data_IF_379109495666
#
_entry.id   IF_379109495666
#
_cell.length_a   1.000
_cell.length_b   1.000
_cell.length_c   1.000
_cell.angle_alpha   90.00
_cell.angle_beta   90.00
_cell.angle_gamma   90.00
#
_symmetry.space_group_name_H-M   'P 1'
#
loop_
_entity.id
_entity.type
_entity.pdbx_description
1 polymer ?
#
# COMPACT_ATOMS: atom_id res chain seq x y z
N UNK A 1 -81.92 0.23 -28.93
CA UNK A 1 -82.14 -0.11 -27.26
C UNK A 1 -80.69 0.44 -26.83
N UNK A 2 -80.77 1.32 -25.79
CA UNK A 2 -79.64 1.76 -24.97
C UNK A 2 -78.89 0.70 -24.57
N UNK A 3 -77.45 0.93 -24.23
CA UNK A 3 -76.64 1.41 -22.66
C UNK A 3 -75.88 2.15 -23.05
N UNK A 4 -75.68 3.08 -22.27
CA UNK A 4 -74.29 4.33 -21.94
C UNK A 4 -73.82 3.53 -20.99
N UNK A 5 -72.63 3.50 -20.35
CA UNK A 5 -71.70 3.61 -19.27
C UNK A 5 -70.40 3.91 -19.43
N UNK A 6 -70.17 5.29 -19.09
CA UNK A 6 -69.11 6.04 -18.41
C UNK A 6 -67.73 5.64 -18.36
N UNK A 7 -66.46 5.47 -18.55
CA UNK A 7 -65.81 6.72 -17.81
C UNK A 7 -64.79 6.18 -16.40
N UNK A 8 -63.66 6.38 -17.02
CA UNK A 8 -62.18 5.94 -16.40
C UNK A 8 -61.37 6.46 -16.54
N UNK A 9 -60.68 7.12 -16.36
CA UNK A 9 -59.25 7.90 -16.33
C UNK A 9 -58.16 7.34 -15.87
N UNK A 10 -58.02 6.89 -16.96
CA UNK A 10 -56.09 5.86 -17.06
C UNK A 10 -55.06 7.06 -16.83
N UNK A 11 -54.81 7.10 -15.42
CA UNK A 11 -53.38 7.78 -14.94
C UNK A 11 -52.28 6.76 -15.48
N UNK A 12 -51.49 7.06 -17.10
CA UNK A 12 -50.20 6.77 -16.82
C UNK A 12 -49.64 7.67 -16.07
N UNK A 13 -49.05 6.78 -15.05
CA UNK A 13 -47.65 7.06 -14.41
C UNK A 13 -46.84 6.33 -15.16
N UNK A 14 -46.09 7.44 -15.80
CA UNK A 14 -44.90 7.54 -16.55
C UNK A 14 -43.79 7.79 -15.01
N UNK A 15 -43.33 6.33 -14.70
CA UNK A 15 -42.19 5.91 -13.96
C UNK A 15 -41.02 6.95 -14.73
N UNK A 16 -40.35 7.88 -14.43
CA UNK A 16 -39.20 8.52 -14.88
C UNK A 16 -38.53 7.53 -14.19
N UNK A 17 -37.16 6.97 -15.25
CA UNK A 17 -36.14 6.45 -14.62
C UNK A 17 -34.98 7.71 -13.77
N UNK A 18 -34.43 7.02 -12.49
CA UNK A 18 -34.06 8.66 -11.57
C UNK A 18 -33.24 8.64 -12.75
N UNK A 19 -32.95 9.72 -12.98
CA UNK A 19 -31.11 10.72 -13.68
C UNK A 19 -29.91 9.04 -13.28
N UNK A 20 -28.91 9.46 -13.96
CA UNK A 20 -27.52 8.94 -13.65
C UNK A 20 -26.91 9.43 -12.42
N UNK A 21 -27.72 10.48 -11.80
CA UNK A 21 -27.21 11.42 -10.58
C UNK A 21 -27.75 10.77 -9.26
N UNK A 22 -28.91 9.88 -9.44
CA UNK A 22 -30.00 9.62 -8.49
C UNK A 22 -29.02 8.07 -8.10
N UNK A 23 -28.70 7.42 -8.98
CA UNK A 23 -28.04 5.96 -9.35
C UNK A 23 -26.70 6.25 -8.39
N UNK A 24 -26.12 7.05 -8.97
CA UNK A 24 -24.66 7.52 -8.20
C UNK A 24 -25.11 7.68 -6.65
N UNK A 25 -25.94 8.36 -6.19
CA UNK A 25 -26.14 8.72 -4.95
C UNK A 25 -27.12 7.24 -4.14
N UNK A 26 -27.55 6.57 -4.08
CA UNK A 26 -28.27 5.45 -3.84
C UNK A 26 -27.02 4.25 -3.47
N UNK A 27 -25.81 3.95 -4.41
CA UNK A 27 -24.90 3.72 -4.04
C UNK A 27 -23.61 3.40 -3.68
N UNK A 28 -23.48 4.85 -3.30
CA UNK A 28 -22.37 5.51 -3.18
C UNK A 28 -22.80 6.21 -1.79
N UNK A 29 -24.07 5.73 -0.60
CA UNK A 29 -24.32 6.98 0.01
C UNK A 29 -23.51 7.52 1.05
N UNK A 30 -23.55 8.98 0.85
CA UNK A 30 -22.50 9.76 1.44
C UNK A 30 -21.50 9.85 2.64
N UNK A 31 -21.80 8.94 3.47
CA UNK A 31 -21.03 8.84 4.67
C UNK A 31 -20.39 7.31 4.56
N UNK A 32 -20.77 6.16 3.57
CA UNK A 32 -20.66 4.49 3.95
C UNK A 32 -19.22 4.65 2.93
N UNK A 33 -19.10 4.84 2.24
CA UNK A 33 -18.06 5.11 0.73
C UNK A 33 -17.24 5.91 1.24
N UNK A 34 -16.88 6.96 1.48
CA UNK A 34 -15.92 7.89 1.89
C UNK A 34 -14.79 7.49 1.68
N UNK A 35 -13.49 8.00 0.79
CA UNK A 35 -12.18 7.46 1.09
C UNK A 35 -11.40 9.08 1.87
N UNK A 36 -10.74 8.78 2.51
CA UNK A 36 -9.78 9.53 2.83
C UNK A 36 -8.01 9.47 2.04
N UNK A 37 -7.60 9.85 1.12
CA UNK A 37 -6.45 9.74 0.83
C UNK A 37 -5.33 10.72 1.78
N UNK A 38 -4.15 9.83 1.82
CA UNK A 38 -3.26 10.14 2.72
C UNK A 38 -2.14 10.50 1.76
N UNK A 39 -1.69 11.81 1.64
CA UNK A 39 -0.02 12.01 1.14
C UNK A 39 0.47 12.57 2.27
N UNK A 40 1.91 12.06 2.44
CA UNK A 40 2.75 12.06 3.50
C UNK A 40 3.79 12.96 2.18
N UNK A 41 4.29 13.90 2.73
CA UNK A 41 5.75 14.85 1.90
C UNK A 41 6.44 15.38 3.01
N UNK A 42 8.02 14.95 2.26
CA UNK A 42 8.61 15.52 2.98
C UNK A 42 9.75 16.12 2.30
N UNK A 43 10.27 17.54 2.17
CA UNK A 43 11.38 18.15 0.71
C UNK A 43 10.55 17.80 -0.63
N UNK A 44 9.36 17.60 -1.14
CA UNK A 44 8.98 17.12 -1.94
C UNK A 44 8.18 18.42 -3.02
N UNK A 45 8.16 19.71 -2.96
CA UNK A 45 7.79 20.63 -3.53
C UNK A 45 7.53 19.99 -4.90
N UNK A 46 8.61 20.10 -5.18
CA UNK A 46 8.71 19.58 -7.18
C UNK A 46 7.60 18.44 -7.19
N UNK A 47 7.26 17.68 -6.76
CA UNK A 47 6.11 16.46 -6.96
C UNK A 47 4.98 17.11 -6.50
N UNK A 48 4.59 17.73 -5.91
CA UNK A 48 3.15 18.46 -5.33
C UNK A 48 2.50 18.36 -6.08
N UNK A 49 2.79 18.97 -7.43
CA UNK A 49 2.08 19.85 -8.67
C UNK A 49 0.78 18.81 -9.06
N UNK A 50 2.24 17.48 -9.95
CA UNK A 50 1.89 16.52 -10.56
C UNK A 50 1.08 15.73 -9.46
N UNK A 51 1.45 15.34 -8.38
CA UNK A 51 0.34 14.22 -7.22
C UNK A 51 -1.02 14.94 -6.72
N UNK A 52 -0.67 16.35 -6.26
CA UNK A 52 -2.39 16.72 -5.71
C UNK A 52 -3.19 16.75 -6.71
N UNK A 53 -2.63 17.41 -8.10
CA UNK A 53 -3.45 17.94 -9.29
C UNK A 53 -4.09 16.44 -10.07
N UNK A 54 -3.69 15.18 -9.87
CA UNK A 54 -4.06 14.36 -10.37
C UNK A 54 -4.98 13.52 -9.17
N UNK A 55 -4.81 14.08 -7.90
CA UNK A 55 -5.52 13.69 -7.27
C UNK A 55 -6.73 14.33 -6.96
N UNK A 56 -7.07 15.34 -7.53
CA UNK A 56 -7.84 16.65 -7.07
C UNK A 56 -8.84 16.25 -8.67
N UNK A 57 -8.30 15.89 -9.46
CA UNK A 57 -9.37 15.01 -10.40
C UNK A 57 -9.73 14.11 -10.56
N UNK A 58 -9.73 13.18 -9.70
CA UNK A 58 -10.01 11.69 -9.93
C UNK A 58 -11.97 11.82 -9.68
N UNK A 59 -12.45 10.91 -10.61
CA UNK A 59 -13.69 10.29 -11.14
C UNK A 59 -14.55 10.28 -9.82
N UNK A 60 -13.93 9.37 -9.06
CA UNK A 60 -15.05 9.07 -7.45
C UNK A 60 -15.40 10.24 -6.79
N UNK A 61 -16.59 10.53 -6.69
CA UNK A 61 -16.85 11.71 -6.08
C UNK A 61 -17.11 11.72 -4.67
N UNK A 62 -16.70 10.91 -3.83
CA UNK A 62 -16.88 10.96 -1.85
C UNK A 62 -15.51 10.43 -1.46
N UNK A 63 -14.31 11.29 -1.72
CA UNK A 63 -12.93 11.79 -0.71
C UNK A 63 -12.79 12.60 -0.47
N UNK A 64 -12.07 12.53 0.27
CA UNK A 64 -11.05 13.67 0.96
C UNK A 64 -9.61 13.59 0.51
N UNK A 65 -8.82 14.82 0.67
CA UNK A 65 -7.08 14.65 0.71
C UNK A 65 -6.64 15.06 1.28
N UNK A 66 -5.68 14.45 2.32
CA UNK A 66 -5.21 15.13 3.37
C UNK A 66 -3.58 14.89 2.79
N UNK A 67 -2.95 15.93 3.01
CA UNK A 67 -1.27 16.26 2.34
C UNK A 67 -1.02 16.76 4.05
N UNK A 68 -0.18 15.36 4.82
CA UNK A 68 0.90 15.49 5.98
C UNK A 68 2.27 16.07 5.22
N UNK A 69 2.42 16.88 5.67
CA UNK A 69 3.93 17.88 5.91
C UNK A 69 4.57 17.12 6.37
N UNK A 70 5.82 16.15 6.40
CA UNK A 70 6.31 15.79 7.70
C UNK A 70 7.63 16.89 8.17
N UNK A 71 7.48 17.66 8.38
CA UNK A 71 8.76 18.63 8.54
C UNK A 71 9.54 19.13 7.52
N UNK A 72 9.23 19.80 6.63
CA UNK A 72 9.57 19.84 5.57
C UNK A 72 10.31 21.27 5.91
N UNK A 73 11.36 21.58 5.33
CA UNK A 73 12.36 22.94 5.01
C UNK A 73 12.08 23.50 3.52
N UNK A 74 11.89 23.02 2.29
CA UNK A 74 11.19 23.51 1.34
C UNK A 74 9.61 24.65 1.37
N UNK A 75 9.20 25.24 0.02
CA UNK A 75 7.85 25.88 0.08
C UNK A 75 6.66 24.85 -0.16
N UNK A 76 7.53 23.15 0.18
CA UNK A 76 5.68 22.47 0.21
C UNK A 76 4.78 22.88 0.95
N UNK A 77 4.74 23.60 2.35
CA UNK A 77 3.13 23.45 2.77
C UNK A 77 2.82 24.95 2.11
N UNK A 78 3.42 25.89 1.81
CA UNK A 78 3.20 26.83 1.03
C UNK A 78 2.41 27.08 -0.52
N UNK A 79 2.95 26.18 -0.74
CA UNK A 79 2.29 25.49 -2.47
C UNK A 79 1.29 24.81 -2.57
N UNK A 80 1.45 23.99 -1.31
CA UNK A 80 -0.16 23.28 -1.66
C UNK A 80 -0.95 24.11 -0.80
N UNK A 81 -0.89 25.14 0.39
CA UNK A 81 -2.10 25.48 0.78
C UNK A 81 -2.70 26.81 -0.70
N UNK A 82 -1.52 27.38 -1.56
CA UNK A 82 -1.68 28.51 -2.43
C UNK A 82 -2.83 27.92 -3.45
N UNK A 83 -1.89 26.48 -4.20
CA UNK A 83 -2.45 25.88 -5.07
C UNK A 83 -3.52 25.25 -5.25
N UNK A 84 -3.95 24.71 -4.48
CA UNK A 84 -4.94 22.92 -3.68
C UNK A 84 -5.72 23.45 -2.70
N UNK A 85 -6.72 24.33 -2.51
CA UNK A 85 -7.47 25.31 -1.01
C UNK A 85 -7.90 23.79 -0.43
N UNK A 86 -8.71 22.95 -1.19
CA UNK A 86 -9.62 22.00 -1.45
C UNK A 86 -8.80 20.77 -0.29
N UNK A 87 -7.25 20.79 -0.59
CA UNK A 87 -6.85 19.74 0.09
C UNK A 87 -6.51 20.04 1.61
N UNK A 88 -6.54 19.15 3.00
CA UNK A 88 -6.40 19.67 4.21
C UNK A 88 -5.02 19.45 4.35
N UNK A 89 -3.98 20.57 4.45
CA UNK A 89 -2.91 20.58 5.02
C UNK A 89 -2.24 20.62 6.00
N UNK A 90 -1.45 19.21 6.72
CA UNK A 90 -1.24 19.47 8.06
C UNK A 90 0.12 19.48 8.04
N UNK A 91 0.72 20.42 8.85
CA UNK A 91 2.23 20.87 8.78
C UNK A 91 3.02 19.97 10.31
N UNK A 92 3.61 18.76 10.38
CA UNK A 92 4.41 18.21 11.37
C UNK A 92 5.60 19.51 11.79
N UNK A 93 5.78 19.62 13.01
CA UNK A 93 7.05 20.21 13.46
C UNK A 93 8.60 19.05 12.75
N UNK A 94 8.38 17.75 12.95
CA UNK A 94 10.02 16.90 12.42
C UNK A 94 9.39 16.00 11.80
N UNK A 95 10.22 15.30 11.13
CA UNK A 95 10.26 14.43 9.84
C UNK A 95 10.09 13.45 11.19
N UNK A 96 8.50 12.32 11.24
CA UNK A 96 8.36 11.11 11.75
C UNK A 96 8.75 9.79 10.87
N UNK A 97 9.00 9.87 10.12
CA UNK A 97 9.13 8.49 9.14
C UNK A 97 7.59 8.55 8.05
N UNK A 98 7.95 7.59 7.44
CA UNK A 98 6.50 7.31 6.38
C UNK A 98 5.13 7.29 7.46
N UNK A 99 6.02 6.19 8.39
CA UNK A 99 4.85 5.53 9.16
C UNK A 99 4.08 6.61 10.06
N UNK A 100 4.98 7.59 11.06
CA UNK A 100 4.45 8.47 11.51
C UNK A 100 3.44 9.32 10.98
N UNK A 101 4.17 9.89 9.21
CA UNK A 101 3.17 10.77 8.71
C UNK A 101 1.88 10.18 8.15
N UNK A 102 2.42 8.94 7.75
CA UNK A 102 0.96 8.44 7.65
C UNK A 102 -0.43 8.62 8.93
N UNK A 103 0.50 7.83 9.90
CA UNK A 103 -0.45 7.85 11.61
C UNK A 103 -1.18 9.15 11.46
N UNK A 104 -0.35 10.09 11.45
CA UNK A 104 -1.02 12.00 11.35
C UNK A 104 -2.35 11.83 10.56
N UNK A 105 -1.75 11.41 9.31
CA UNK A 105 -3.08 11.92 8.20
C UNK A 105 -4.11 10.82 8.59
N UNK A 106 -3.91 9.74 9.28
CA UNK A 106 -5.10 8.48 9.47
C UNK A 106 -5.92 9.09 10.88
N UNK A 107 -5.04 10.02 11.56
CA UNK A 107 -5.92 10.73 12.68
C UNK A 107 -7.01 11.40 12.41
N UNK A 108 -7.13 12.13 11.04
CA UNK A 108 -7.83 13.04 10.33
C UNK A 108 -8.88 12.53 9.28
N UNK A 109 -8.39 11.66 8.95
CA UNK A 109 -8.99 10.52 8.03
C UNK A 109 -10.54 10.17 8.53
N UNK A 110 -11.81 10.52 7.98
CA UNK A 110 -12.89 10.39 8.01
C UNK A 110 -13.42 9.01 7.19
N UNK A 111 -12.98 9.01 6.09
CA UNK A 111 -13.48 7.47 5.40
C UNK A 111 -13.28 6.46 5.61
N UNK A 112 -14.12 5.17 4.87
CA UNK A 112 -14.67 4.29 5.32
C UNK A 112 -13.26 3.31 4.36
N UNK A 113 -12.65 4.07 3.70
CA UNK A 113 -11.55 3.41 3.03
C UNK A 113 -10.31 4.27 3.02
N UNK A 114 -8.94 4.40 3.25
CA UNK A 114 -7.95 4.76 3.48
C UNK A 114 -6.83 4.62 2.24
N UNK A 115 -6.93 5.83 1.57
CA UNK A 115 -5.96 5.00 0.23
C UNK A 115 -4.24 6.25 0.93
N UNK A 116 -3.24 5.53 0.68
CA UNK A 116 -1.91 5.68 0.87
C UNK A 116 -1.03 6.19 -0.33
N UNK A 117 -0.73 7.52 -1.11
CA UNK A 117 -0.14 7.69 -2.23
C UNK A 117 0.82 8.24 -1.77
N UNK A 118 1.95 7.86 -2.56
CA UNK A 118 3.36 8.77 -2.44
C UNK A 118 3.24 10.15 -2.66
N UNK A 119 4.42 11.19 -2.55
CA UNK A 119 3.69 12.50 -2.79
C UNK A 119 4.94 12.62 -4.13
N UNK A 120 5.47 11.26 -5.01
CA UNK A 120 6.05 11.07 -6.30
C UNK A 120 5.41 10.16 -7.27
N UNK A 121 4.26 9.99 -6.41
CA UNK A 121 2.81 9.31 -7.21
C UNK A 121 2.03 9.78 -8.28
N UNK A 122 1.05 9.84 -9.38
CA UNK A 122 0.27 10.09 -10.31
C UNK A 122 -0.49 9.12 -10.52
N UNK A 123 -1.50 9.28 -9.92
CA UNK A 123 -2.60 8.48 -9.99
C UNK A 123 -3.54 8.70 -11.62
N UNK A 124 -3.84 7.83 -12.33
CA UNK A 124 -4.93 8.41 -13.39
C UNK A 124 -6.09 8.86 -12.74
N UNK A 125 -6.93 9.27 -13.61
CA UNK A 125 -8.34 10.04 -13.63
C UNK A 125 -9.30 9.37 -13.21
N UNK A 126 -9.14 7.71 -13.14
CA UNK A 126 -10.10 7.10 -12.76
C UNK A 126 -9.48 5.95 -11.87
N UNK A 127 -8.35 6.23 -11.78
CA UNK A 127 -7.44 5.25 -10.70
C UNK A 127 -8.43 4.66 -9.10
N UNK A 128 -9.00 5.89 -8.16
CA UNK A 128 -9.62 5.90 -7.47
C UNK A 128 -11.09 4.87 -7.69
N UNK A 129 -12.36 5.32 -8.69
CA UNK A 129 -13.11 4.66 -9.11
C UNK A 129 -12.85 3.22 -9.11
N UNK A 130 -11.58 2.68 -9.69
CA UNK A 130 -11.43 1.15 -10.09
C UNK A 130 -10.78 0.58 -8.93
N UNK A 131 -10.21 1.14 -7.81
CA UNK A 131 -9.67 0.77 -6.73
C UNK A 131 -10.27 0.37 -5.92
N UNK A 132 -11.60 1.25 -5.94
CA UNK A 132 -12.44 0.64 -4.48
C UNK A 132 -13.43 -1.00 -5.06
N UNK A 133 -13.46 -0.79 -6.48
CA UNK A 133 -14.52 -1.88 -6.76
C UNK A 133 -14.68 -2.98 -5.96
N UNK A 134 -13.48 -3.96 -6.09
CA UNK A 134 -13.67 -4.82 -5.16
C UNK A 134 -13.59 -5.32 -4.11
N UNK A 135 -13.40 -4.18 -3.32
CA UNK A 135 -14.12 -3.72 -1.98
C UNK A 135 -15.65 -3.57 -1.35
N UNK A 136 -16.26 -2.97 -2.36
CA UNK A 136 -17.97 -2.79 -2.56
C UNK A 136 -18.58 -4.43 -3.03
N UNK A 137 -17.75 -5.27 -3.69
CA UNK A 137 -18.35 -5.91 -3.99
C UNK A 137 -18.16 -7.34 -2.85
N UNK A 138 -16.38 -7.93 -2.52
CA UNK A 138 -16.40 -8.55 -1.33
C UNK A 138 -15.56 -8.24 -0.29
N UNK A 139 -16.67 -8.11 0.85
CA UNK A 139 -16.13 -7.85 1.85
C UNK A 139 -15.22 -8.73 2.77
N UNK A 140 -14.47 -9.94 2.12
CA UNK A 140 -13.37 -10.49 2.40
C UNK A 140 -11.80 -9.70 2.02
N UNK A 141 -11.96 -9.23 1.44
CA UNK A 141 -11.32 -7.73 0.40
C UNK A 141 -11.02 -6.83 1.60
N UNK A 142 -10.24 -6.62 1.87
CA UNK A 142 -8.92 -5.26 2.88
C UNK A 142 -8.28 -4.68 2.13
N UNK A 143 -7.91 -4.90 1.19
CA UNK A 143 -6.72 -4.21 0.33
C UNK A 143 -6.84 -3.82 -1.00
N UNK A 144 -6.77 -3.25 -1.78
CA UNK A 144 -6.36 -3.13 -3.33
C UNK A 144 -5.02 -2.69 -3.73
N UNK A 145 -4.14 -3.33 -4.51
CA UNK A 145 -3.37 -3.20 -4.83
C UNK A 145 -3.63 -2.42 -6.25
N UNK A 146 -2.85 -1.34 -6.82
CA UNK A 146 -2.82 -0.21 -7.59
C UNK A 146 -2.26 -1.18 -8.48
N UNK A 147 -1.83 -0.95 -10.08
CA UNK A 147 -0.87 -1.47 -11.18
C UNK A 147 -0.17 0.03 -10.76
N UNK A 148 1.01 0.12 -10.54
CA UNK A 148 2.26 1.25 -10.76
C UNK A 148 2.71 0.66 -11.83
N UNK A 149 3.29 1.90 -12.76
CA UNK A 149 4.12 2.17 -13.48
C UNK A 149 5.00 2.78 -13.09
N UNK A 150 6.49 2.55 -13.88
CA UNK A 150 7.26 3.47 -13.55
C UNK A 150 7.25 5.03 -14.59
N UNK A 151 7.41 6.13 -14.14
CA UNK A 151 7.29 7.38 -14.64
C UNK A 151 7.67 7.69 -16.01
N UNK A 152 7.37 7.45 -17.36
CA UNK A 152 7.82 7.67 -18.61
C UNK A 152 8.35 6.61 -19.08
N UNK A 153 7.21 5.55 -18.75
CA UNK A 153 8.00 4.40 -19.05
C UNK A 153 6.66 3.27 -19.17
N UNK A 154 7.05 2.07 -19.72
CA UNK A 154 5.93 0.95 -20.27
C UNK A 154 6.14 -0.08 -19.14
N UNK A 155 6.96 0.02 -18.28
CA UNK A 155 7.48 -1.20 -17.17
C UNK A 155 6.41 -1.32 -16.09
N UNK A 156 6.78 -1.56 -15.06
CA UNK A 156 6.03 -2.75 -14.12
C UNK A 156 6.59 -2.15 -12.83
N UNK A 157 6.43 -1.08 -12.05
CA UNK A 157 7.54 -0.59 -11.05
C UNK A 157 6.47 -1.65 -9.78
N UNK A 158 4.94 -1.61 -9.43
CA UNK A 158 4.51 -3.17 -8.70
C UNK A 158 3.08 -3.30 -9.56
N UNK A 159 2.65 -4.69 -9.58
CA UNK A 159 1.55 -5.58 -10.08
C UNK A 159 1.11 -6.12 -8.86
N UNK A 160 1.05 -5.70 -7.14
CA UNK A 160 0.84 -5.83 -6.16
C UNK A 160 2.34 -6.67 -5.93
N UNK A 161 2.29 -6.64 -4.57
CA UNK A 161 3.03 -7.25 -3.91
C UNK A 161 3.22 -8.87 -3.28
N UNK A 162 4.83 -8.79 -2.76
CA UNK A 162 5.03 -10.63 -2.59
C UNK A 162 5.84 -10.80 -1.70
N UNK A 163 5.89 -12.15 -0.83
CA UNK A 163 6.50 -12.37 0.22
C UNK A 163 6.87 -13.11 -0.28
N UNK A 164 8.60 -13.32 0.01
CA UNK A 164 9.32 -14.90 -0.23
C UNK A 164 9.36 -15.84 1.46
N UNK A 165 9.81 -16.85 1.48
CA UNK A 165 9.97 -17.90 2.27
C UNK A 165 10.68 -17.62 3.32
N UNK A 166 11.67 -16.71 2.82
CA UNK A 166 12.60 -15.79 4.13
C UNK A 166 12.30 -14.51 4.77
N UNK A 167 10.96 -14.23 4.38
CA UNK A 167 10.36 -12.86 4.73
C UNK A 167 10.94 -11.48 4.25
N UNK A 168 11.22 -11.99 2.60
CA UNK A 168 11.84 -10.50 2.37
C UNK A 168 10.21 -10.20 1.56
N UNK A 169 9.87 -8.96 1.47
CA UNK A 169 9.23 -8.31 0.32
C UNK A 169 9.60 -8.02 -1.27
N UNK A 170 8.93 -8.02 -2.27
CA UNK A 170 9.19 -7.84 -3.59
C UNK A 170 7.91 -7.34 -4.15
N UNK A 171 8.22 -6.47 -4.97
CA UNK A 171 7.00 -5.72 -6.38
C UNK A 171 7.09 -7.17 -7.33
N UNK A 172 5.87 -7.62 -7.50
CA UNK A 172 5.39 -8.00 -8.81
C UNK A 172 5.53 -7.56 -9.69
N UNK A 173 6.23 -8.36 -11.04
CA UNK A 173 6.14 -7.41 -12.46
C UNK A 173 7.13 -6.34 -12.20
N UNK A 174 7.87 -6.03 -11.56
CA UNK A 174 8.97 -5.30 -11.29
C UNK A 174 9.77 -5.10 -12.71
N UNK A 175 10.12 -4.10 -13.57
CA UNK A 175 10.96 -4.08 -14.62
C UNK A 175 10.22 -4.67 -16.15
N UNK A 176 9.37 -5.57 -15.57
CA UNK A 176 8.45 -6.08 -16.91
C UNK A 176 7.06 -5.15 -17.78
N UNK A 177 7.29 -5.37 -18.68
CA UNK A 177 6.32 -4.75 -19.63
C UNK A 177 4.73 -5.16 -18.92
N UNK A 178 4.38 -3.29 -18.81
CA UNK A 178 2.71 -3.64 -17.83
C UNK A 178 1.68 -4.00 -18.80
N UNK A 179 1.50 -4.45 -20.24
CA UNK A 179 0.71 -5.06 -20.90
C UNK A 179 0.56 -6.47 -20.28
N UNK A 180 2.03 -7.45 -19.75
CA UNK A 180 1.19 -8.65 -18.96
C UNK A 180 0.53 -8.95 -18.14
N UNK A 181 0.76 -7.73 -17.49
CA UNK A 181 -0.04 -7.29 -16.24
C UNK A 181 -1.99 -7.07 -16.21
N UNK A 182 -2.39 -7.69 -16.81
CA UNK A 182 -4.02 -7.15 -17.91
C UNK A 182 -5.06 -7.36 -16.66
N UNK A 183 -4.50 -8.67 -15.99
CA UNK A 183 -5.96 -9.42 -15.07
C UNK A 183 -6.07 -9.26 -13.80
N UNK A 184 -6.96 -8.84 -13.12
CA UNK A 184 -7.21 -8.80 -11.80
C UNK A 184 -7.09 -10.12 -11.02
N UNK A 185 -5.82 -10.37 -9.97
CA UNK A 185 -5.94 -11.66 -9.01
C UNK A 185 -5.96 -11.00 -7.35
N UNK A 186 -5.74 -12.21 -7.06
CA UNK A 186 -5.21 -12.23 -5.51
C UNK A 186 -3.69 -12.34 -5.39
N UNK A 187 -3.55 -11.35 -4.72
CA UNK A 187 -2.19 -11.31 -4.39
C UNK A 187 -1.54 -11.05 -3.51
N UNK A 188 -0.52 -11.54 -2.48
CA UNK A 188 -0.08 -11.36 -0.88
C UNK A 188 -0.15 -9.80 -0.19
N UNK A 189 -0.02 -8.57 -1.31
CA UNK A 189 0.30 -7.59 -0.59
C UNK A 189 -0.10 -6.39 -1.44
N UNK A 190 -0.18 -5.04 -1.15
CA UNK A 190 0.19 -3.88 -2.10
C UNK A 190 1.62 -2.66 -1.52
N UNK A 191 1.84 -2.26 -2.35
CA UNK A 191 3.51 -1.49 -2.24
C UNK A 191 2.27 0.07 -1.76
N UNK A 192 2.72 0.68 -0.70
CA UNK A 192 2.31 1.37 -0.22
C UNK A 192 2.60 3.24 -0.80
N UNK A 193 3.42 2.47 -2.50
CA UNK A 193 3.55 4.08 -3.24
C UNK A 193 1.63 4.50 -3.34
N UNK A 194 0.92 3.57 -3.56
CA UNK A 194 -0.26 3.79 -4.35
C UNK A 194 -1.36 2.48 -3.40
N UNK A 195 -2.28 2.72 -2.86
CA UNK A 195 -2.92 1.86 -2.29
C UNK A 195 -4.43 1.84 -1.59
N UNK A 196 -4.94 1.25 -1.77
CA UNK A 196 -6.18 1.38 -0.96
C UNK A 196 -6.47 0.17 0.12
N UNK A 197 -7.06 0.87 1.35
CA UNK A 197 -7.40 0.02 2.49
C UNK A 197 -8.74 0.18 3.36
N UNK A 198 -9.04 -1.20 3.28
CA UNK A 198 -10.96 -1.29 4.24
C UNK A 198 -10.12 -0.42 5.45
N UNK A 199 -10.67 0.39 6.16
CA UNK A 199 -10.51 0.81 7.75
C UNK A 199 -11.15 0.28 8.54
N UNK A 200 -12.30 -1.01 8.39
CA UNK A 200 -12.52 -2.17 9.04
C UNK A 200 -11.54 -3.14 9.26
N UNK A 201 -10.62 -3.42 8.34
CA UNK A 201 -9.26 -4.03 8.17
C UNK A 201 -8.56 -3.39 9.47
N UNK A 202 -8.06 -2.01 9.23
CA UNK A 202 -6.84 -1.38 10.27
C UNK A 202 -7.63 -1.47 10.97
N UNK A 203 -8.59 -1.05 11.78
CA UNK A 203 -9.23 -1.38 12.99
C UNK A 203 -8.84 -2.29 13.71
N UNK A 204 -9.12 -3.56 12.72
CA UNK A 204 -9.02 -5.04 13.62
C UNK A 204 -7.46 -5.45 13.83
N UNK A 205 -6.39 -5.02 12.46
CA UNK A 205 -5.53 -5.64 12.84
C UNK A 205 -4.25 -4.29 13.44
N UNK A 206 -4.65 -3.51 13.14
CA UNK A 206 -3.67 -2.02 12.97
C UNK A 206 -3.31 -0.99 11.76
N UNK A 207 -3.27 -0.38 12.30
CA UNK A 207 -2.47 0.46 10.58
C UNK A 207 -0.93 0.14 10.80
N UNK A 208 -0.03 1.02 9.89
CA UNK A 208 1.11 0.94 9.92
C UNK A 208 1.87 1.08 11.60
N UNK A 209 3.11 0.04 12.03
CA UNK A 209 3.78 0.18 12.54
C UNK A 209 4.86 1.11 12.77
N UNK A 210 4.72 2.34 13.32
CA UNK A 210 5.48 3.44 13.63
C UNK A 210 7.26 2.78 14.07
N UNK A 211 7.49 1.95 14.95
CA UNK A 211 8.68 1.52 14.90
C UNK A 211 9.34 0.83 13.37
N UNK A 212 9.04 0.91 12.24
CA UNK A 212 9.28 0.67 11.11
C UNK A 212 10.03 1.96 10.48
N UNK A 213 9.13 2.90 10.70
CA UNK A 213 9.25 4.78 10.33
C UNK A 213 10.04 4.90 8.95
N UNK A 214 10.33 3.51 8.26
CA UNK A 214 10.82 3.85 6.99
C UNK A 214 10.93 2.52 6.52
N UNK A 215 10.51 2.06 5.25
CA UNK A 215 10.48 0.85 4.47
C UNK A 215 9.86 -0.49 5.16
N UNK A 216 9.61 -1.20 4.56
CA UNK A 216 8.77 -2.57 4.75
C UNK A 216 7.24 -2.44 5.64
N UNK A 217 7.28 -1.15 6.05
CA UNK A 217 6.01 -1.20 7.02
C UNK A 217 4.69 -1.59 6.27
N UNK A 218 4.16 -1.58 4.93
CA UNK A 218 3.88 -1.96 4.03
C UNK A 218 3.75 -3.37 3.86
N UNK A 219 4.62 -4.07 3.99
CA UNK A 219 4.89 -5.47 3.96
C UNK A 219 4.36 -6.25 5.34
N UNK A 220 4.90 -5.89 6.43
CA UNK A 220 4.60 -5.74 7.52
C UNK A 220 2.83 -5.97 7.70
N UNK A 221 2.04 -4.80 7.58
CA UNK A 221 0.53 -4.70 7.32
C UNK A 221 0.03 -6.15 6.32
N UNK A 222 0.72 -5.99 5.38
CA UNK A 222 0.25 -6.75 4.37
C UNK A 222 0.56 -8.17 5.30
N UNK A 223 1.52 -8.61 5.33
CA UNK A 223 1.22 -9.92 6.46
C UNK A 223 0.44 -10.01 7.59
N UNK A 224 0.19 -9.04 8.21
CA UNK A 224 -0.72 -9.20 9.22
C UNK A 224 -2.17 -9.25 8.80
N UNK A 225 -2.29 -8.52 7.74
CA UNK A 225 -3.66 -8.66 6.64
C UNK A 225 -4.26 -10.31 6.36
N UNK A 226 -3.04 -10.88 5.58
CA UNK A 226 -2.95 -12.48 5.48
C UNK A 226 -3.07 -13.07 6.28
N UNK A 227 -2.61 -12.89 7.87
CA UNK A 227 -2.52 -13.74 9.13
C UNK A 227 -4.14 -13.81 9.68
N UNK A 228 -4.66 -12.70 9.76
CA UNK A 228 -5.79 -12.31 10.01
C UNK A 228 -6.76 -12.81 9.00
N UNK A 229 -6.67 -13.41 7.92
CA UNK A 229 -7.55 -13.60 6.71
C UNK A 229 -8.36 -12.95 5.65
N UNK A 230 -7.64 -11.45 5.48
CA UNK A 230 -8.16 -10.34 4.74
C UNK A 230 -7.16 -10.67 3.61
N UNK A 231 -8.28 -10.35 2.35
CA UNK A 231 -7.50 -10.60 1.05
C UNK A 231 -6.63 -9.13 0.79
N UNK A 232 -5.66 -9.84 -0.03
CA UNK A 232 -5.39 -7.93 -1.11
C UNK A 232 -5.65 -8.22 -3.01
N UNK A 233 -6.79 -7.56 -3.42
CA UNK A 233 -6.82 -7.85 -4.79
C UNK A 233 -5.39 -7.01 -5.71
N UNK A 234 -5.13 -7.24 -6.55
CA UNK A 234 -4.83 -6.48 -7.50
C UNK A 234 -5.94 -5.97 -8.70
N UNK A 235 -5.97 -4.48 -8.84
CA UNK A 235 -6.60 -4.33 -9.92
C UNK A 235 -6.01 -3.37 -11.47
N UNK A 236 -5.70 -4.41 -11.99
CA UNK A 236 -5.30 -3.48 -13.41
C UNK A 236 -5.28 -2.51 -13.78
N UNK A 237 -6.52 -1.92 -13.86
CA UNK A 237 -7.56 -0.67 -14.23
C UNK A 237 -6.89 0.42 -13.70
N UNK A 238 -6.70 0.55 -12.10
CA UNK A 238 -6.18 1.00 -11.17
C UNK A 238 -4.76 1.47 -11.39
N UNK A 239 -4.07 2.08 -12.29
CA UNK A 239 -2.91 2.79 -12.96
C UNK A 239 -2.74 4.03 -12.26
N UNK A 240 -1.16 3.55 -11.45
CA UNK A 240 -0.35 5.12 -10.83
C UNK A 240 0.84 4.99 -11.77
N UNK A 241 1.15 6.71 -11.97
CA UNK A 241 2.43 6.13 -12.37
C UNK A 241 3.75 6.99 -11.37
N UNK A 242 4.68 6.22 -10.83
CA UNK A 242 5.54 6.14 -9.83
C UNK A 242 7.17 6.84 -10.11
N UNK A 243 7.68 7.87 -9.38
CA UNK A 243 8.65 8.10 -9.94
C UNK A 243 10.00 7.10 -9.20
N UNK A 244 9.68 6.55 -8.44
CA UNK A 244 10.39 6.10 -7.68
C UNK A 244 11.91 6.26 -7.00
N UNK A 245 12.16 5.93 -5.76
CA UNK A 245 13.30 6.46 -5.77
C UNK A 245 13.62 7.64 -5.37
N UNK A 246 12.95 9.01 -5.82
CA UNK A 246 13.16 10.37 -5.87
C UNK A 246 13.37 10.97 -4.81
N UNK A 247 12.90 10.29 -3.40
CA UNK A 247 13.52 10.53 -2.30
C UNK A 247 14.53 10.10 -1.29
N UNK A 248 14.16 8.83 -2.15
CA UNK A 248 15.40 8.02 -1.50
C UNK A 248 15.96 6.55 -2.20
N UNK A 249 17.87 7.39 -2.39
CA UNK A 249 18.63 6.33 -3.35
C UNK A 249 18.85 4.99 -3.09
N UNK A 250 18.52 3.49 -3.28
CA UNK A 250 18.88 2.55 -2.60
C UNK A 250 20.54 2.30 -2.37
N UNK A 251 20.72 1.47 -1.52
CA UNK A 251 22.03 1.45 -0.82
C UNK A 251 22.64 2.67 -0.43
N UNK A 252 21.83 3.77 -0.19
CA UNK A 252 21.89 4.56 0.92
C UNK A 252 22.31 4.48 2.51
N UNK A 253 22.91 4.87 3.12
CA UNK A 253 23.29 4.26 4.82
C UNK A 253 21.94 4.26 5.26
N UNK A 254 20.81 4.95 4.79
CA UNK A 254 19.37 5.04 5.48
C UNK A 254 19.06 3.87 5.10
N UNK A 255 19.27 4.04 3.43
CA UNK A 255 18.25 2.80 3.38
C UNK A 255 18.78 1.15 3.43
N UNK A 256 20.20 1.40 3.88
CA UNK A 256 20.32 0.10 4.03
C UNK A 256 20.24 -0.49 5.61
N UNK A 257 20.16 0.87 6.61
CA UNK A 257 19.93 0.67 7.94
C UNK A 257 18.45 0.30 8.08
N UNK A 258 17.79 1.01 7.89
CA UNK A 258 15.74 0.68 8.07
C UNK A 258 15.70 -0.66 7.15
N UNK A 259 15.89 -0.80 5.86
CA UNK A 259 16.07 -1.87 5.29
C UNK A 259 16.27 -3.58 6.22
N UNK A 260 17.71 -2.87 6.26
CA UNK A 260 18.40 -4.51 7.20
C UNK A 260 17.49 -4.53 8.66
N UNK A 261 17.27 -3.54 8.72
CA UNK A 261 16.76 -4.03 10.69
C UNK A 261 14.91 -4.48 9.96
N UNK A 262 14.50 -3.65 9.33
CA UNK A 262 12.48 -3.80 9.60
C UNK A 262 12.70 -5.21 8.91
N UNK A 263 13.65 -5.66 7.81
CA UNK A 263 13.26 -6.97 7.59
C UNK A 263 13.35 -8.16 8.91
N UNK A 264 14.44 -7.90 9.87
CA UNK A 264 13.97 -8.38 11.32
C UNK A 264 12.73 -8.37 11.79
N UNK A 265 12.24 -7.13 11.81
CA UNK A 265 10.77 -7.17 12.59
C UNK A 265 9.40 -7.64 11.74
N UNK A 266 9.88 -7.73 10.66
CA UNK A 266 8.78 -8.57 9.68
C UNK A 266 8.78 -9.68 9.67
N UNK A 267 10.10 -10.82 10.50
CA UNK A 267 9.92 -11.97 10.23
C UNK A 267 9.59 -12.26 11.79
N UNK A 268 10.42 -11.76 12.53
CA UNK A 268 9.88 -12.20 13.63
C UNK A 268 8.50 -11.76 14.49
N UNK A 269 8.04 -10.82 13.84
CA UNK A 269 6.12 -10.39 13.90
C UNK A 269 5.45 -10.97 13.56
N UNK A 270 6.05 -11.90 12.12
CA UNK A 270 5.00 -11.98 11.44
C UNK A 270 4.76 -13.75 11.44
N UNK A 271 5.64 -13.77 11.03
CA UNK A 271 6.24 -15.65 10.55
C UNK A 271 5.61 -16.46 11.51
N UNK A 272 4.68 -16.95 11.33
CA UNK A 272 4.09 -18.29 12.71
C UNK A 272 5.51 -18.89 12.68
N UNK A 273 5.27 -20.00 14.14
CA UNK A 273 6.36 -20.57 14.89
C UNK A 273 6.87 -21.47 13.59
N UNK A 274 6.21 -22.47 13.60
CA UNK A 274 6.35 -23.86 12.71
C UNK A 274 6.76 -23.48 11.29
N UNK A 275 6.56 -22.08 10.87
CA UNK A 275 6.84 -21.60 9.26
C UNK A 275 8.29 -20.81 9.35
N UNK A 276 8.82 -20.05 11.21
CA UNK A 276 9.49 -19.69 11.03
C UNK A 276 10.93 -21.08 11.41
N UNK A 277 10.55 -22.05 11.58
CA UNK A 277 11.33 -23.80 12.32
C UNK A 277 11.63 -24.49 10.57
N UNK A 278 10.41 -24.10 9.62
CA UNK A 278 10.17 -24.65 8.45
C UNK A 278 11.04 -23.93 7.54
N UNK A 279 11.56 -22.64 7.39
CA UNK A 279 12.57 -21.44 6.46
C UNK A 279 13.52 -20.61 7.31
N UNK A 280 13.84 -21.56 8.09
CA UNK A 280 14.62 -20.99 9.04
C UNK A 280 16.17 -21.00 7.98
N UNK A 281 16.64 -22.23 7.21
CA UNK A 281 17.41 -22.01 6.15
C UNK A 281 17.59 -21.20 5.27
N UNK A 282 15.93 -20.69 5.13
CA UNK A 282 16.13 -19.76 3.73
C UNK A 282 16.79 -18.36 4.75
N UNK A 283 16.31 -18.12 5.47
CA UNK A 283 16.61 -16.55 6.53
C UNK A 283 18.20 -16.54 6.55
N UNK A 284 18.19 -17.63 7.28
CA UNK A 284 19.77 -17.76 7.10
C UNK A 284 20.77 -17.23 5.63
N UNK A 285 20.36 -18.33 4.85
CA UNK A 285 21.07 -18.09 3.85
C UNK A 285 20.45 -16.27 2.90
N UNK A 286 19.44 -16.59 3.17
CA UNK A 286 19.25 -14.23 2.88
C UNK A 286 20.07 -13.87 3.52
N UNK A 287 20.13 -13.62 4.84
CA UNK A 287 21.18 -13.40 6.16
C UNK A 287 22.54 -13.10 5.12
N UNK A 288 22.92 -14.59 4.75
CA UNK A 288 24.67 -14.56 4.37
C UNK A 288 24.78 -14.09 2.94
N UNK A 289 23.73 -13.81 2.16
CA UNK A 289 23.28 -13.38 0.95
C UNK A 289 23.49 -12.06 1.23
N UNK A 290 22.35 -10.75 1.73
CA UNK A 290 22.29 -9.82 2.30
C UNK A 290 23.84 -9.08 3.08
N UNK A 291 24.57 -9.68 3.87
CA UNK A 291 25.84 -9.47 3.99
C UNK A 291 26.71 -9.44 2.77
N UNK A 292 26.88 -10.59 2.34
CA UNK A 292 27.91 -10.33 0.90
C UNK A 292 27.70 -9.38 0.14
N UNK A 293 26.79 -9.06 -0.14
CA UNK A 293 26.22 -8.22 -0.86
C UNK A 293 26.55 -6.68 -0.14
N UNK A 294 25.84 -6.25 1.11
CA UNK A 294 25.79 -4.79 1.61
C UNK A 294 27.03 -4.39 2.13
N UNK A 295 27.99 -5.59 2.83
CA UNK A 295 29.11 -5.34 3.42
C UNK A 295 30.39 -5.53 2.50
N UNK A 296 30.40 -6.83 1.84
CA UNK A 296 31.42 -7.02 1.12
C UNK A 296 31.49 -6.57 -0.41
N UNK A 297 30.35 -6.37 -1.09
CA UNK A 297 30.65 -5.80 -2.28
C UNK A 297 30.50 -3.93 -2.32
N UNK A 298 29.59 -3.35 -1.13
CA UNK A 298 29.34 -2.17 -1.50
C UNK A 298 29.91 -1.30 0.20
N UNK A 299 30.34 -2.13 0.84
CA UNK A 299 31.31 -1.73 1.81
C UNK A 299 30.64 -0.88 2.92
N UNK A 300 29.13 -1.38 3.43
CA UNK A 300 28.33 -1.00 3.69
C UNK A 300 27.99 -1.28 5.22
N UNK A 301 29.70 -1.75 6.01
CA UNK A 301 29.26 -1.82 7.80
C UNK A 301 29.05 -1.65 8.17
N UNK A 302 29.16 -0.08 8.60
CA UNK A 302 28.30 0.57 9.46
C UNK A 302 26.80 0.51 9.53
N UNK A 303 26.05 1.10 8.83
CA UNK A 303 24.58 0.98 8.66
C UNK A 303 24.08 -0.49 8.67
N UNK A 304 24.80 -1.47 8.08
CA UNK A 304 24.25 -2.84 8.30
C UNK A 304 24.30 -3.83 9.75
N UNK A 305 25.29 -3.22 10.68
CA UNK A 305 25.72 -3.65 11.39
C UNK A 305 24.86 -2.68 12.78
N UNK A 306 25.28 -1.59 12.53
CA UNK A 306 24.15 -1.10 13.26
C UNK A 306 22.44 -1.61 13.39
N UNK A 307 21.65 -1.53 12.08
CA UNK A 307 20.82 -2.24 11.94
C UNK A 307 20.57 -3.25 12.97
N UNK A 308 21.26 -4.38 12.49
CA UNK A 308 21.39 -5.60 13.33
C UNK A 308 21.50 -5.39 14.74
N UNK A 309 22.28 -4.50 15.22
CA UNK A 309 22.17 -4.40 16.75
C UNK A 309 20.77 -3.95 17.42
N UNK A 310 20.33 -2.75 16.43
CA UNK A 310 19.16 -2.07 17.15
C UNK A 310 18.01 -2.84 16.63
N UNK A 311 17.75 -3.73 15.71
CA UNK A 311 16.82 -4.73 15.84
C UNK A 311 17.22 -5.57 17.56
N UNK A 312 18.17 -6.22 17.39
CA UNK A 312 18.70 -7.12 18.70
C UNK A 312 17.96 -6.17 19.73
N UNK A 313 18.11 -5.19 20.01
CA UNK A 313 17.54 -4.32 20.86
C UNK A 313 16.00 -4.20 21.34
N UNK A 314 15.67 -3.94 20.13
CA UNK A 314 14.02 -3.81 19.88
C UNK A 314 13.26 -5.33 19.84
N UNK A 315 14.16 -6.69 20.31
CA UNK A 315 13.63 -7.94 20.10
C UNK A 315 12.64 -8.00 21.12
N UNK A 316 12.84 -7.32 22.35
CA UNK A 316 11.63 -7.58 23.30
C UNK A 316 9.79 -6.78 22.79
N UNK A 317 9.87 -5.78 21.99
CA UNK A 317 9.21 -5.18 22.24
C UNK A 317 8.13 -6.04 21.01
N UNK A 318 9.34 -6.40 19.98
CA UNK A 318 9.02 -7.50 18.56
C UNK A 318 7.98 -8.45 18.96
N UNK A 319 8.56 -9.43 20.04
CA UNK A 319 8.17 -10.41 20.51
C UNK A 319 6.78 -9.83 21.62
N UNK A 320 6.77 -9.15 21.93
CA UNK A 320 5.33 -8.45 22.45
C UNK A 320 3.95 -8.47 21.69
N UNK A 321 4.66 -7.56 20.00
CA UNK A 321 3.44 -7.73 19.13
C UNK A 321 3.37 -8.36 18.37
N UNK A 322 4.57 -9.53 18.32
CA UNK A 322 4.09 -11.06 17.58
C UNK A 322 3.37 -11.58 18.33
N UNK A 323 3.22 -11.89 19.78
CA UNK A 323 1.86 -12.58 20.76
C UNK A 323 1.02 -11.77 20.85
N UNK A 324 0.80 -10.35 20.04
CA UNK A 324 -0.31 -10.12 19.80
C UNK A 324 -1.07 -10.43 18.44
N UNK A 325 -0.31 -10.46 17.24
CA UNK A 325 -0.47 -10.68 16.12
C UNK A 325 -0.90 -12.38 15.97
N UNK A 326 0.00 -13.24 16.68
CA UNK A 326 -0.28 -14.35 16.31
C UNK A 326 -1.74 -15.13 17.01
N UNK A 327 -1.99 -14.46 18.02
CA UNK A 327 -3.36 -14.87 19.33
C UNK A 327 -4.49 -13.87 17.47
N UNK A 328 -4.27 -13.24 17.05
CA UNK A 328 -5.26 -13.10 15.73
C UNK A 328 -5.33 -13.54 14.50
N UNK A 329 -4.35 -14.25 14.70
CA UNK A 329 -4.19 -15.23 13.63
C UNK A 329 -5.41 -16.08 13.26
N UNK A 330 -5.62 -16.35 12.27
CA UNK A 330 -7.29 -16.95 11.83
C UNK A 330 -6.97 -18.12 10.82
N UNK A 331 -5.92 -17.94 9.98
CA UNK A 331 -5.56 -18.70 9.04
C UNK A 331 -4.76 -19.49 9.00
N UNK A 332 -5.03 -20.95 8.44
CA UNK A 332 -3.82 -22.13 8.83
C UNK A 332 -2.42 -21.80 8.37
N UNK A 333 -1.33 -22.68 8.68
CA UNK A 333 -0.15 -22.52 8.73
C UNK A 333 -0.06 -22.83 6.48
N UNK A 334 -0.69 -23.98 6.16
CA UNK A 334 -1.27 -24.00 4.92
C UNK A 334 -1.39 -22.99 3.95
N UNK A 335 -2.04 -22.09 4.35
CA UNK A 335 -2.58 -21.00 3.26
C UNK A 335 -1.07 -20.32 3.88
N UNK A 336 -0.95 -20.06 4.89
CA UNK A 336 0.52 -18.57 4.88
C UNK A 336 1.38 -19.17 3.96
N UNK A 337 1.53 -20.59 3.74
CA UNK A 337 2.29 -21.41 3.22
C UNK A 337 1.87 -20.75 1.17
N UNK A 338 0.88 -21.29 1.50
CA UNK A 338 0.56 -20.74 0.10
C UNK A 338 0.87 -19.54 -0.64
N UNK A 339 0.49 -18.49 0.03
CA UNK A 339 0.42 -17.03 -0.16
C UNK A 339 2.19 -16.76 -0.17
N UNK A 340 3.26 -17.30 0.21
CA UNK A 340 4.55 -17.14 0.34
C UNK A 340 5.52 -17.91 -0.88
N UNK A 341 6.08 -16.98 -1.43
CA UNK A 341 6.94 -17.38 -3.01
C UNK A 341 8.06 -18.03 -1.84
N UNK A 342 8.36 -19.17 -3.13
CA UNK A 342 9.86 -19.62 -2.21
C UNK A 342 11.27 -18.54 -2.86
N UNK A 343 11.97 -18.41 -2.03
CA UNK A 343 13.04 -17.60 -2.57
C UNK A 343 13.94 -18.51 -3.36
N UNK A 344 13.24 -19.85 -3.62
CA UNK A 344 14.26 -20.73 -4.61
C UNK A 344 13.61 -21.08 -6.04
N UNK A 345 12.32 -20.26 -6.30
CA UNK A 345 11.76 -20.23 -6.91
C UNK A 345 13.10 -19.37 -8.74
N UNK A 346 13.10 -20.39 -9.75
CA UNK A 346 14.10 -20.06 -10.81
C UNK A 346 13.99 -18.69 -11.46
N UNK A 347 12.85 -17.59 -11.58
CA UNK A 347 13.31 -16.56 -11.78
C UNK A 347 13.51 -15.10 -11.28
N UNK A 348 12.69 -15.97 -9.13
CA UNK A 348 13.43 -15.06 -8.78
C UNK A 348 14.77 -14.93 -7.95
N UNK A 349 15.47 -15.80 -8.27
CA UNK A 349 16.59 -15.95 -7.96
C UNK A 349 17.58 -15.54 -8.85
N UNK A 350 17.27 -15.62 -10.24
CA UNK A 350 17.89 -15.38 -11.60
C UNK A 350 17.64 -13.69 -11.76
N UNK A 351 16.45 -12.65 -11.02
CA UNK A 351 16.36 -11.95 -11.37
C UNK A 351 17.58 -11.10 -10.04
N UNK A 352 17.67 -11.59 -8.90
CA UNK A 352 18.51 -11.24 -7.73
C UNK A 352 19.89 -11.22 -8.04
N UNK A 353 20.27 -12.77 -8.88
CA UNK A 353 21.51 -12.73 -9.14
C UNK A 353 22.17 -11.51 -10.37
N UNK A 354 20.88 -12.00 -11.30
CA UNK A 354 21.20 -10.44 -12.50
C UNK A 354 21.60 -9.36 -11.70
N UNK A 355 20.63 -8.65 -10.75
CA UNK A 355 20.85 -7.37 -10.18
C UNK A 355 22.40 -7.26 -9.44
N UNK A 356 22.61 -8.81 -9.28
CA UNK A 356 23.90 -8.72 -7.63
C UNK A 356 25.32 -8.28 -9.06
N UNK A 357 25.50 -9.05 -10.30
CA UNK A 357 26.33 -9.37 -11.56
C UNK A 357 26.12 -7.59 -11.98
N UNK A 358 24.72 -6.87 -12.09
CA UNK A 358 24.88 -6.01 -13.04
C UNK A 358 24.60 -4.25 -12.08
N UNK A 359 24.67 -4.57 -11.45
CA UNK A 359 24.70 -3.34 -10.44
C UNK A 359 25.96 -3.20 -9.22
#
# INVERSE_FOLDING_TARGET
MNNSVLGGDGYEKTLSEPGASSWHRMIFGEEKNKVSIIVVNWNGELFLKDCLGALTGQTYPNYEIILVDNGSGDASVHFARENFPEVKVVALSENKGFTGGNAAGLELAQGAFIALVNNDARPEKTWLENLIQPMLGDRTIGICASKLIFENSQTVNSAGDGLTTAGVGFNRGLGKDAAEFTRPELVFGACGAAVLYGRRMLDEIGFLDEDFFLYDEDTDLNFRAQLAGWKCSYVPTAVAYHRANATSRRLSDLHVYYHTRNLEFVWIKNMPFGMMLRFAHHKVIQELGSFCYICLRHGKWVPFFRAKRDALKMLPIMLKKRAKIQAGKRVPNRYVRSVLTSMFTFGFFRQKIKQLIEG
#
